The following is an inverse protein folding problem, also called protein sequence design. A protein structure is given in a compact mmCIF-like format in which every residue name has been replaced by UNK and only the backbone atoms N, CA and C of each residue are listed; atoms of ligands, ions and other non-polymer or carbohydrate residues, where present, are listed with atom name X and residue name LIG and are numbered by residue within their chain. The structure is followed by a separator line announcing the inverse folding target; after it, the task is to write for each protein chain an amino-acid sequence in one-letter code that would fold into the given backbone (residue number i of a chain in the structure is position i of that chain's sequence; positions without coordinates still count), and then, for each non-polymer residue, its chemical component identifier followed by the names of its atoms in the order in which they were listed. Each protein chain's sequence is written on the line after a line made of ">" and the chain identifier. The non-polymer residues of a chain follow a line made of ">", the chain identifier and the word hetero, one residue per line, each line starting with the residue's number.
data_IF_591286812950
#
_entry.id   IF_591286812950
#
_cell.length_a   1.000
_cell.length_b   1.000
_cell.length_c   1.000
_cell.angle_alpha   90.00
_cell.angle_beta   90.00
_cell.angle_gamma   90.00
#
_symmetry.space_group_name_H-M   'P 1'
#
loop_
_entity.id
_entity.type
_entity.pdbx_description
1 polymer ?
#
# COMPACT_ATOMS: atom_id res chain seq x y z
N UNK A 1 -17.42 12.80 -38.51
CA UNK A 1 -17.08 11.48 -37.89
C UNK A 1 -16.41 12.14 -36.93
N UNK A 2 -17.12 12.37 -35.30
CA UNK A 2 -16.01 11.99 -34.22
C UNK A 2 -14.57 10.80 -33.77
N UNK A 3 -13.90 11.48 -33.35
CA UNK A 3 -13.10 10.02 -33.42
C UNK A 3 -13.61 10.30 -31.88
N UNK A 4 -13.28 9.05 -31.31
CA UNK A 4 -13.95 8.68 -29.80
C UNK A 4 -12.69 8.79 -29.38
N UNK A 5 -13.26 10.07 -27.93
CA UNK A 5 -12.14 10.26 -27.03
C UNK A 5 -11.92 8.80 -26.27
N UNK A 6 -10.19 8.75 -26.57
CA UNK A 6 -9.82 8.09 -26.14
C UNK A 6 -9.28 7.72 -24.10
N UNK A 7 -10.14 7.22 -23.15
CA UNK A 7 -10.40 7.30 -22.18
C UNK A 7 -9.41 6.99 -21.07
N UNK A 8 -8.88 7.92 -20.33
CA UNK A 8 -7.60 7.02 -19.42
C UNK A 8 -7.66 5.85 -19.44
N UNK A 9 -6.52 5.04 -19.19
CA UNK A 9 -6.69 3.53 -19.00
C UNK A 9 -6.95 3.61 -17.71
N UNK A 10 -8.07 2.43 -17.38
CA UNK A 10 -8.07 1.87 -16.35
C UNK A 10 -7.08 1.84 -15.13
N UNK A 11 -7.27 2.67 -14.05
CA UNK A 11 -6.74 2.63 -12.73
C UNK A 11 -6.69 0.88 -12.02
N UNK A 12 -5.60 0.24 -12.25
CA UNK A 12 -5.76 -1.39 -11.67
C UNK A 12 -6.17 -1.13 -10.05
N UNK A 13 -6.87 -2.58 -9.54
CA UNK A 13 -7.07 -2.07 -8.06
C UNK A 13 -6.62 -3.85 -7.90
N UNK A 14 -5.66 -3.77 -6.97
CA UNK A 14 -5.29 -5.05 -6.38
C UNK A 14 -5.85 -5.29 -5.13
N UNK A 15 -5.42 -6.34 -4.45
CA UNK A 15 -5.91 -6.96 -3.45
C UNK A 15 -4.32 -7.19 -2.08
N UNK A 16 -4.11 -6.36 -1.56
CA UNK A 16 -3.16 -6.25 0.07
C UNK A 16 -3.19 -7.77 0.23
N UNK A 17 -1.88 -8.51 0.43
CA UNK A 17 -1.68 -9.45 1.05
C UNK A 17 -1.67 -9.51 2.35
N UNK A 18 -2.22 -7.71 3.17
CA UNK A 18 -2.79 -7.68 4.19
C UNK A 18 -3.94 -8.40 4.87
N UNK A 19 -4.68 -8.30 3.94
CA UNK A 19 -6.49 -8.09 3.88
C UNK A 19 -6.57 -9.22 4.21
N UNK A 20 -6.37 -10.22 3.94
CA UNK A 20 -6.52 -11.76 4.24
C UNK A 20 -5.60 -12.76 5.54
N UNK A 21 -4.64 -11.54 6.28
CA UNK A 21 -4.41 -12.36 7.33
C UNK A 21 -5.61 -12.35 8.59
N UNK A 22 -5.10 -13.47 8.99
CA UNK A 22 -3.67 -14.61 8.80
C UNK A 22 -3.40 -15.60 7.85
N UNK A 23 -4.65 -15.71 6.92
CA UNK A 23 -4.17 -16.40 6.07
C UNK A 23 -3.23 -16.21 4.97
N UNK A 24 -2.62 -16.82 4.23
CA UNK A 24 -1.49 -17.17 3.71
C UNK A 24 -1.25 -16.73 2.44
N UNK A 25 -0.22 -15.88 1.84
CA UNK A 25 -0.04 -15.21 0.58
C UNK A 25 -0.81 -16.05 -0.45
N UNK A 26 -0.76 -16.89 -0.80
CA UNK A 26 -1.80 -18.32 -1.58
C UNK A 26 -2.86 -17.85 -1.38
N UNK A 27 -3.44 -17.39 -0.68
CA UNK A 27 -5.05 -17.24 -0.38
C UNK A 27 -5.54 -15.46 -0.82
N UNK A 28 -4.20 -15.16 -0.88
CA UNK A 28 -4.47 -13.38 -1.37
C UNK A 28 -4.89 -13.91 -2.86
N UNK A 29 -3.90 -14.30 -3.59
CA UNK A 29 -3.69 -14.80 -4.83
C UNK A 29 -5.00 -15.68 -5.41
N UNK A 30 -5.44 -16.78 -4.89
CA UNK A 30 -6.86 -17.21 -5.18
C UNK A 30 -7.99 -16.29 -4.30
N UNK A 31 -8.41 -15.60 -3.64
CA UNK A 31 -8.90 -14.67 -3.57
C UNK A 31 -9.08 -13.10 -4.65
N UNK A 32 -8.00 -13.05 -5.00
CA UNK A 32 -7.71 -12.37 -5.91
C UNK A 32 -8.33 -12.56 -7.70
N UNK A 33 -8.12 -13.48 -7.56
CA UNK A 33 -8.49 -14.24 -8.93
C UNK A 33 -10.35 -14.25 -8.78
N UNK A 34 -10.74 -15.19 -7.27
CA UNK A 34 -12.05 -15.29 -7.49
C UNK A 34 -12.77 -14.29 -7.70
N UNK A 35 -12.56 -12.88 -7.19
CA UNK A 35 -13.23 -11.31 -6.89
C UNK A 35 -12.98 -10.89 -7.60
N UNK A 36 -11.87 -11.14 -8.95
CA UNK A 36 -11.66 -10.24 -9.96
C UNK A 36 -10.88 -9.17 -9.96
N UNK A 37 -10.12 -9.22 -8.90
CA UNK A 37 -9.05 -7.86 -8.69
C UNK A 37 -7.98 -7.92 -10.08
N UNK A 38 -7.45 -7.01 -10.19
CA UNK A 38 -6.36 -6.87 -11.55
C UNK A 38 -4.97 -7.35 -11.42
N UNK A 39 -4.93 -7.52 -9.57
CA UNK A 39 -3.67 -7.99 -9.19
C UNK A 39 -3.29 -8.12 -7.68
N UNK A 40 -2.30 -8.18 -7.45
CA UNK A 40 -1.81 -8.75 -6.06
C UNK A 40 -0.96 -7.54 -5.33
N UNK A 41 -0.92 -6.92 -4.50
CA UNK A 41 0.11 -6.74 -3.30
C UNK A 41 0.82 -7.51 -2.45
N UNK A 42 2.00 -8.05 -2.80
CA UNK A 42 2.73 -8.71 -1.49
C UNK A 42 3.49 -7.99 -0.25
N UNK A 43 2.89 -8.13 0.78
CA UNK A 43 3.41 -8.10 2.09
C UNK A 43 4.38 -8.63 2.61
N UNK A 44 5.63 -9.08 2.64
CA UNK A 44 6.62 -9.50 3.23
C UNK A 44 6.49 -9.63 4.64
N UNK A 45 6.26 -10.81 5.22
CA UNK A 45 6.36 -11.04 6.16
C UNK A 45 7.51 -12.13 6.85
N UNK A 46 7.04 -13.04 7.73
CA UNK A 46 7.76 -14.11 8.40
C UNK A 46 7.77 -15.70 7.08
N UNK A 47 6.46 -15.54 6.86
CA UNK A 47 5.71 -16.15 5.74
C UNK A 47 7.09 -16.43 4.51
N UNK A 48 7.59 -17.68 4.73
CA UNK A 48 9.13 -18.06 3.53
C UNK A 48 8.54 -18.09 2.58
N UNK A 49 7.33 -17.89 1.61
CA UNK A 49 6.52 -18.20 0.33
C UNK A 49 6.51 -16.43 -0.04
N UNK A 50 6.15 -15.33 1.13
CA UNK A 50 6.28 -13.86 1.09
C UNK A 50 7.61 -13.56 0.61
N UNK A 51 8.56 -14.25 0.68
CA UNK A 51 9.94 -13.47 1.01
C UNK A 51 10.93 -14.38 -0.28
N UNK A 52 10.17 -15.00 -1.35
CA UNK A 52 10.32 -15.71 -2.31
C UNK A 52 10.45 -15.75 -3.76
N UNK A 53 10.99 -14.67 -4.54
CA UNK A 53 10.29 -14.60 -5.92
C UNK A 53 9.80 -15.05 -7.11
N UNK A 54 10.77 -16.48 -6.67
CA UNK A 54 10.47 -18.16 -7.43
C UNK A 54 8.85 -18.54 -7.09
N UNK A 55 8.53 -18.18 -5.74
CA UNK A 55 7.38 -19.09 -5.49
C UNK A 55 6.25 -18.02 -5.72
N UNK A 56 6.50 -16.78 -5.54
CA UNK A 56 5.58 -15.84 -5.83
C UNK A 56 5.18 -15.63 -7.57
N UNK A 57 5.89 -15.79 -8.17
CA UNK A 57 6.03 -15.82 -10.10
C UNK A 57 4.99 -17.20 -9.73
N UNK A 58 5.53 -18.41 -9.27
CA UNK A 58 4.71 -19.58 -9.83
C UNK A 58 2.85 -19.27 -8.96
N UNK A 59 2.96 -18.71 -7.66
CA UNK A 59 1.51 -18.26 -7.72
C UNK A 59 0.75 -17.60 -8.73
N UNK A 60 1.67 -16.46 -9.10
CA UNK A 60 1.25 -15.21 -9.92
C UNK A 60 0.56 -15.91 -11.28
N UNK A 61 1.61 -17.22 -11.67
CA UNK A 61 1.36 -17.63 -13.09
C UNK A 61 0.25 -18.71 -12.80
N UNK A 62 0.05 -19.73 -11.94
CA UNK A 62 -1.39 -20.49 -11.54
C UNK A 62 -2.52 -19.65 -11.26
N UNK A 63 -2.95 -18.65 -10.30
CA UNK A 63 -3.91 -18.16 -10.13
C UNK A 63 -4.04 -16.49 -11.30
N UNK A 64 -3.25 -16.39 -12.79
CA UNK A 64 -3.74 -15.66 -13.90
C UNK A 64 -3.55 -14.16 -13.04
N UNK A 65 -2.61 -13.64 -11.62
CA UNK A 65 -3.14 -12.69 -11.46
C UNK A 65 -1.28 -12.08 -11.14
N UNK A 66 -1.31 -10.73 -11.89
CA UNK A 66 0.17 -10.12 -11.61
C UNK A 66 0.37 -9.26 -10.47
N UNK A 67 1.49 -9.66 -9.82
CA UNK A 67 2.18 -8.93 -8.79
C UNK A 67 2.38 -7.09 -8.63
N UNK A 68 1.26 -6.46 -8.58
CA UNK A 68 1.38 -5.04 -8.46
C UNK A 68 2.46 -3.79 -7.70
N UNK A 69 2.64 -4.49 -6.89
CA UNK A 69 3.63 -4.19 -5.52
C UNK A 69 3.60 -4.91 -4.50
N UNK A 70 4.79 -4.35 -4.12
CA UNK A 70 5.43 -5.26 -2.72
C UNK A 70 5.75 -4.23 -1.97
N UNK A 71 5.14 -4.62 -0.65
CA UNK A 71 5.11 -3.60 0.63
C UNK A 71 6.14 -4.18 1.48
N UNK A 72 7.81 -3.69 1.79
CA UNK A 72 8.80 -3.87 2.46
C UNK A 72 8.25 -4.48 3.86
N UNK A 73 9.57 -5.29 4.56
CA UNK A 73 8.93 -6.11 6.19
C UNK A 73 9.58 -4.76 6.82
N UNK A 74 8.91 -3.40 6.85
CA UNK A 74 9.47 -2.59 7.44
C UNK A 74 8.67 -1.98 8.93
N UNK A 75 7.36 -2.59 9.13
CA UNK A 75 6.59 -2.52 10.16
C UNK A 75 7.66 -3.35 11.34
N UNK A 76 7.06 -3.15 12.68
CA UNK A 76 7.40 -3.48 14.00
C UNK A 76 7.31 -5.12 14.22
N UNK A 77 6.16 -5.51 13.46
CA UNK A 77 6.00 -6.87 13.71
C UNK A 77 6.80 -8.02 12.69
N UNK A 78 7.64 -7.18 11.79
CA UNK A 78 8.33 -7.83 10.31
C UNK A 78 9.67 -7.04 10.40
N UNK A 79 10.08 -7.08 11.88
CA UNK A 79 11.80 -6.08 11.85
C UNK A 79 12.74 -6.93 11.70
N UNK A 80 12.53 -8.63 12.41
CA UNK A 80 13.31 -9.98 11.91
C UNK A 80 13.61 -10.52 10.54
N UNK A 81 12.59 -9.99 9.97
CA UNK A 81 12.68 -10.27 8.22
C UNK A 81 13.29 -9.93 7.63
N UNK A 82 14.26 -10.54 6.77
CA UNK A 82 15.80 -10.35 6.47
C UNK A 82 16.66 -9.25 6.91
N UNK A 83 16.58 -9.33 8.02
CA UNK A 83 17.93 -8.16 9.06
C UNK A 83 17.90 -7.09 9.19
N UNK A 84 19.03 -6.46 8.13
CA UNK A 84 19.03 -4.94 8.22
C UNK A 84 18.52 -3.94 7.36
N UNK A 85 17.79 -2.76 8.55
CA UNK A 85 17.06 -1.76 7.58
C UNK A 85 17.10 -1.78 6.17
N UNK A 86 18.46 -1.69 5.59
CA UNK A 86 18.84 -1.26 4.19
C UNK A 86 18.30 -2.42 3.66
N UNK A 87 19.20 -4.03 4.15
CA UNK A 87 18.84 -5.26 3.44
C UNK A 87 17.58 -5.44 3.38
N UNK A 88 16.44 -4.69 4.24
CA UNK A 88 15.10 -5.01 3.61
C UNK A 88 14.32 -4.01 2.40
N UNK A 89 15.18 -2.68 2.05
CA UNK A 89 15.10 -2.17 1.52
C UNK A 89 15.36 -2.55 -0.13
N UNK A 90 16.76 -3.28 -0.04
CA UNK A 90 17.73 -3.69 -1.37
C UNK A 90 16.65 -5.26 -1.75
N UNK A 91 16.57 -6.11 -0.93
CA UNK A 91 15.62 -7.11 -0.83
C UNK A 91 14.33 -6.71 -1.90
N UNK A 92 13.50 -5.91 -1.30
CA UNK A 92 12.08 -5.65 -1.58
C UNK A 92 11.87 -5.13 -3.63
N UNK A 93 13.23 -4.15 -3.34
CA UNK A 93 13.53 -3.78 -4.68
C UNK A 93 13.96 -4.89 -5.83
N UNK A 94 15.09 -5.56 -5.36
CA UNK A 94 15.15 -6.94 -5.95
C UNK A 94 14.30 -7.64 -6.56
N UNK A 95 13.13 -7.74 -5.45
CA UNK A 95 12.26 -8.91 -5.72
C UNK A 95 11.06 -8.28 -6.34
N UNK A 96 10.74 -7.10 -6.28
CA UNK A 96 9.68 -5.78 -7.24
C UNK A 96 10.23 -6.37 -8.41
N UNK A 97 11.39 -6.10 -9.43
CA UNK A 97 12.02 -6.19 -10.51
C UNK A 97 11.91 -7.42 -10.90
N UNK A 98 12.01 -8.48 -9.89
CA UNK A 98 12.16 -9.88 -10.36
C UNK A 98 10.78 -10.27 -10.94
N UNK A 99 9.64 -9.91 -10.39
CA UNK A 99 8.36 -10.58 -10.02
C UNK A 99 7.88 -9.38 -11.01
N UNK A 100 8.26 -8.15 -11.47
CA UNK A 100 7.42 -7.72 -12.63
C UNK A 100 6.81 -6.29 -11.69
N UNK A 101 6.95 -6.43 -10.65
CA UNK A 101 6.06 -5.37 -9.85
C UNK A 101 6.53 -3.78 -10.22
N UNK A 102 6.41 -2.82 -9.93
CA UNK A 102 6.81 -1.38 -10.58
C UNK A 102 7.18 -0.66 -9.07
N UNK A 103 6.18 -1.05 -7.86
CA UNK A 103 6.59 -0.21 -6.60
C UNK A 103 6.60 -1.22 -5.18
N UNK A 104 7.41 -0.14 -4.71
CA UNK A 104 7.79 -1.29 -3.37
C UNK A 104 7.55 0.10 -2.41
N UNK A 105 6.53 -0.28 -1.67
CA UNK A 105 6.13 0.03 -0.33
C UNK A 105 6.61 0.06 0.60
N UNK A 106 7.10 1.23 1.37
CA UNK A 106 8.07 1.45 2.45
C UNK A 106 7.49 1.93 3.67
N UNK A 107 7.67 1.92 4.83
CA UNK A 107 7.77 2.54 5.88
C UNK A 107 8.84 3.95 6.50
N UNK A 108 8.63 4.80 6.65
CA UNK A 108 9.55 5.80 7.28
C UNK A 108 10.61 4.68 8.11
N UNK A 109 11.69 5.11 8.42
CA UNK A 109 12.44 4.78 9.36
C UNK A 109 11.58 5.24 10.93
N UNK A 110 12.31 4.05 11.71
CA UNK A 110 11.99 4.34 13.14
C UNK A 110 13.54 5.25 13.73
N UNK A 111 13.26 6.47 14.49
CA UNK A 111 14.52 7.16 15.06
C UNK A 111 15.46 6.40 15.57
N UNK A 112 14.91 4.83 16.18
CA UNK A 112 16.25 4.50 16.63
C UNK A 112 16.93 3.47 15.52
N UNK A 113 16.79 3.73 14.44
CA UNK A 113 17.82 3.33 13.27
C UNK A 113 18.28 4.36 12.65
N UNK A 114 19.60 4.82 13.81
CA UNK A 114 20.45 5.92 13.61
C UNK A 114 21.43 5.19 12.15
N UNK A 115 22.06 6.65 11.59
CA UNK A 115 22.35 6.40 9.91
C UNK A 115 21.66 6.12 8.94
N UNK A 116 20.68 4.77 9.10
CA UNK A 116 19.51 4.47 7.87
C UNK A 116 18.55 5.22 8.07
N UNK A 117 18.00 6.11 8.79
CA UNK A 117 17.49 7.34 9.10
C UNK A 117 17.94 8.81 8.53
N UNK A 118 18.97 8.86 8.93
CA UNK A 118 19.73 10.32 8.25
C UNK A 118 19.71 10.22 6.51
N UNK A 119 20.23 9.24 6.12
CA UNK A 119 20.69 8.57 4.13
C UNK A 119 18.86 8.02 3.79
N UNK A 120 17.99 8.03 4.61
CA UNK A 120 16.88 7.45 4.24
C UNK A 120 16.33 7.94 2.27
N UNK A 121 16.20 9.29 2.22
CA UNK A 121 15.72 10.21 1.49
C UNK A 121 16.72 9.57 0.48
N UNK A 122 17.89 10.16 0.35
CA UNK A 122 18.68 9.74 -0.47
C UNK A 122 19.31 8.26 -0.57
N UNK A 123 19.23 7.13 -0.39
CA UNK A 123 19.20 5.74 -0.19
C UNK A 123 18.16 5.34 -0.61
N UNK A 124 16.94 5.62 -0.56
CA UNK A 124 15.45 5.02 -1.48
C UNK A 124 15.93 5.84 -2.40
N UNK A 125 16.44 6.63 -3.28
CA UNK A 125 16.71 7.16 -4.71
C UNK A 125 17.72 6.46 -5.64
N UNK A 126 18.54 6.04 -4.91
CA UNK A 126 19.72 5.32 -5.00
C UNK A 126 19.05 3.99 -5.59
N UNK A 127 18.68 3.31 -4.28
CA UNK A 127 18.24 2.34 -4.46
C UNK A 127 16.81 1.61 -5.41
N UNK A 128 16.26 2.94 -5.50
CA UNK A 128 15.46 2.83 -6.89
C UNK A 128 15.64 2.80 -8.15
N UNK A 129 16.51 3.69 -8.46
CA UNK A 129 17.42 4.27 -9.42
C UNK A 129 18.27 2.83 -9.69
N UNK A 130 18.74 2.18 -8.90
CA UNK A 130 19.80 0.81 -9.05
C UNK A 130 18.91 -0.46 -9.58
N UNK A 131 17.37 -0.67 -8.88
CA UNK A 131 16.68 -1.70 -9.48
C UNK A 131 15.31 -1.50 -10.47
N UNK A 132 15.76 -0.31 -11.03
CA UNK A 132 14.32 0.24 -12.16
C UNK A 132 13.15 0.31 -11.70
N UNK A 133 12.61 0.61 -10.32
CA UNK A 133 11.91 0.08 -9.35
C UNK A 133 11.51 1.70 -8.87
N UNK A 134 9.90 1.98 -8.63
CA UNK A 134 9.33 3.14 -7.93
C UNK A 134 9.86 2.55 -6.05
N UNK A 135 10.18 3.21 -5.30
CA UNK A 135 10.39 3.33 -3.72
C UNK A 135 9.40 4.36 -3.86
N UNK A 136 8.06 3.65 -3.14
CA UNK A 136 6.79 4.53 -2.29
C UNK A 136 7.29 5.22 -0.83
N UNK A 137 7.28 5.83 -0.27
CA UNK A 137 7.21 6.15 1.29
C UNK A 137 5.81 6.19 1.65
N UNK A 138 5.05 5.09 2.16
CA UNK A 138 4.00 5.73 3.25
C UNK A 138 3.48 6.63 3.93
N UNK A 139 2.52 7.05 4.26
CA UNK A 139 2.42 7.86 5.28
C UNK A 139 2.21 7.43 6.74
N UNK A 140 2.72 7.36 7.62
CA UNK A 140 2.24 6.49 9.02
C UNK A 140 1.40 8.29 9.83
N UNK A 141 1.37 7.40 11.12
CA UNK A 141 0.71 8.35 12.02
C UNK A 141 1.65 8.48 13.62
N UNK A 142 0.82 9.36 14.24
CA UNK A 142 2.01 10.05 15.35
C UNK A 142 1.36 9.18 16.22
N UNK A 143 2.26 8.46 16.69
CA UNK A 143 2.76 7.68 18.46
C UNK A 143 2.07 8.45 19.20
N UNK A 144 0.98 7.90 19.98
CA UNK A 144 0.46 8.40 21.32
C UNK A 144 0.89 7.54 22.60
N UNK A 145 1.68 8.60 23.42
CA UNK A 145 2.00 7.51 24.49
C UNK A 145 1.54 8.74 25.91
N UNK A 146 0.62 8.17 26.87
CA UNK A 146 0.12 8.68 27.87
C UNK A 146 -0.23 10.22 27.22
N UNK A 147 -1.20 10.15 26.33
CA UNK A 147 -1.79 11.07 25.45
C UNK A 147 -0.55 12.33 25.00
N UNK A 148 0.83 12.13 24.81
CA UNK A 148 1.49 12.69 24.31
C UNK A 148 2.37 12.58 23.26
N UNK A 149 2.42 12.95 22.04
CA UNK A 149 2.82 12.51 20.61
C UNK A 149 4.83 12.12 20.85
N UNK A 150 4.92 11.14 20.63
CA UNK A 150 6.27 10.26 20.78
C UNK A 150 6.83 10.52 19.22
N UNK A 151 7.87 11.13 19.18
CA UNK A 151 8.63 10.49 17.80
C UNK A 151 9.41 9.92 17.73
N UNK A 152 8.13 8.84 17.03
CA UNK A 152 8.78 7.21 16.70
C UNK A 152 9.30 6.96 14.93
N UNK A 153 9.22 8.07 14.91
CA UNK A 153 10.28 8.19 13.09
C UNK A 153 10.79 8.97 12.66
N UNK A 154 12.05 9.27 11.67
CA UNK A 154 12.85 9.75 11.24
C UNK A 154 12.99 9.44 10.07
N UNK A 155 12.91 10.85 8.90
CA UNK A 155 12.78 12.29 9.32
C UNK A 155 11.13 12.61 10.07
N UNK A 156 10.21 12.43 9.45
CA UNK A 156 8.62 12.08 10.22
C UNK A 156 7.98 11.11 9.11
N UNK A 157 6.50 11.00 10.04
CA UNK A 157 5.39 9.96 10.05
C UNK A 157 4.59 10.63 8.44
N UNK A 158 4.75 12.11 8.63
CA UNK A 158 4.31 12.80 7.53
C UNK A 158 4.89 12.90 6.13
N UNK A 159 4.94 12.00 4.97
CA UNK A 159 6.08 12.09 4.11
C UNK A 159 5.70 13.46 3.22
N UNK A 160 4.69 14.23 3.24
CA UNK A 160 4.29 15.31 2.64
C UNK A 160 5.32 16.15 2.15
N UNK A 161 6.31 17.17 3.42
CA UNK A 161 6.94 18.15 3.68
C UNK A 161 8.32 17.23 3.21
N UNK A 162 8.95 16.04 3.18
CA UNK A 162 9.60 15.20 3.04
C UNK A 162 10.60 15.11 1.52
N UNK A 163 11.54 15.19 0.71
CA UNK A 163 12.00 14.92 -0.40
C UNK A 163 12.04 14.03 -0.80
N UNK A 164 10.85 12.76 -0.83
CA UNK A 164 10.66 11.50 -1.20
C UNK A 164 10.28 11.91 -2.58
N UNK A 165 10.61 11.39 -3.93
CA UNK A 165 10.28 11.16 -5.30
C UNK A 165 8.88 10.69 -4.90
N UNK A 166 8.55 9.61 -4.42
CA UNK A 166 7.39 8.09 -4.61
C UNK A 166 6.61 8.34 -3.38
N UNK A 167 5.59 8.67 -2.66
CA UNK A 167 4.66 8.40 -2.03
C UNK A 167 3.59 7.17 -2.25
N UNK A 168 3.11 6.75 -1.20
CA UNK A 168 1.96 6.18 -0.94
C UNK A 168 0.97 6.58 -0.10
N UNK A 169 0.06 6.34 -0.36
CA UNK A 169 -1.23 7.29 1.02
C UNK A 169 -1.78 6.06 1.21
N UNK A 170 -1.72 5.54 2.45
CA UNK A 170 -2.91 5.23 3.15
C UNK A 170 -4.40 6.08 3.95
N UNK A 171 -5.49 5.56 3.82
CA UNK A 171 -6.47 6.23 4.66
C UNK A 171 -6.32 6.23 5.84
N UNK A 172 -6.27 5.02 6.64
CA UNK A 172 -6.51 4.06 8.06
C UNK A 172 -5.54 5.31 8.18
N UNK A 173 -3.98 5.53 8.26
CA UNK A 173 -2.99 6.24 8.56
C UNK A 173 -3.54 7.61 8.35
N UNK A 174 -3.62 8.43 7.62
CA UNK A 174 -4.40 9.67 7.64
C UNK A 174 -5.34 9.90 8.46
N UNK A 175 -6.59 8.76 8.70
CA UNK A 175 -7.85 9.34 9.70
C UNK A 175 -7.09 9.80 11.14
N UNK A 176 -6.22 8.12 11.58
CA UNK A 176 -5.10 8.76 12.81
C UNK A 176 -4.64 10.05 13.09
N UNK A 177 -4.00 10.28 12.27
CA UNK A 177 -3.06 11.38 11.50
C UNK A 177 -4.06 13.01 12.01
N UNK A 178 -4.79 12.59 11.73
CA UNK A 178 -6.00 13.93 11.05
C UNK A 178 -6.00 14.42 10.15
N UNK A 179 -5.52 14.10 9.12
CA UNK A 179 -5.71 14.49 7.42
C UNK A 179 -6.60 14.27 6.70
N UNK A 180 -6.77 14.61 5.73
CA UNK A 180 -7.99 14.61 4.52
C UNK A 180 -7.17 14.22 3.61
N UNK A 181 -7.52 12.58 3.55
CA UNK A 181 -6.71 11.94 2.22
C UNK A 181 -7.16 12.29 0.91
N UNK A 182 -8.44 13.35 0.48
CA UNK A 182 -8.48 14.07 -0.52
C UNK A 182 -7.92 15.21 -0.72
N UNK A 183 -7.66 15.97 0.19
CA UNK A 183 -6.73 17.29 0.04
C UNK A 183 -5.24 16.79 -0.09
N UNK A 184 -4.97 15.92 0.79
CA UNK A 184 -3.21 15.63 0.59
C UNK A 184 -2.94 15.04 -0.81
N UNK A 185 -3.72 13.99 -1.04
CA UNK A 185 -3.78 12.88 -2.63
C UNK A 185 -3.37 14.05 -3.79
N UNK A 186 -4.36 15.21 -3.69
CA UNK A 186 -4.16 16.10 -4.31
C UNK A 186 -3.34 17.26 -4.39
N UNK A 187 -2.90 17.50 -3.39
CA UNK A 187 -1.24 17.94 -3.37
C UNK A 187 -0.34 17.39 -3.26
N UNK A 188 -0.69 16.50 -3.47
CA UNK A 188 1.12 15.22 -3.63
C UNK A 188 1.26 15.47 -5.34
N UNK A 189 -0.45 15.07 -5.76
CA UNK A 189 0.03 15.42 -7.44
C UNK A 189 1.06 14.13 -7.79
N UNK A 190 2.20 14.25 -9.27
CA UNK A 190 3.02 13.28 -9.60
C UNK A 190 3.78 12.52 -8.39
N UNK A 191 3.95 13.05 -7.00
CA UNK A 191 4.48 12.22 -6.01
C UNK A 191 3.82 11.00 -5.66
N UNK A 192 2.78 11.08 -5.68
CA UNK A 192 1.70 9.96 -5.80
C UNK A 192 2.15 8.84 -6.20
N UNK A 193 2.22 7.90 -5.52
CA UNK A 193 2.25 6.77 -6.96
C UNK A 193 1.70 5.14 -6.58
N UNK A 194 1.27 5.20 -5.04
CA UNK A 194 0.53 4.12 -4.91
C UNK A 194 -0.54 4.50 -3.98
N UNK A 195 -2.07 4.28 -3.24
CA UNK A 195 -2.71 4.14 -2.64
C UNK A 195 -3.55 2.84 -2.05
N UNK A 196 -3.19 2.71 -0.61
CA UNK A 196 -3.76 1.81 0.05
C UNK A 196 -5.21 2.34 0.35
N UNK A 197 -6.24 1.74 -0.13
CA UNK A 197 -7.43 2.27 -0.17
C UNK A 197 -8.11 1.31 1.00
N UNK A 198 -8.07 2.25 2.29
CA UNK A 198 -9.25 1.58 3.42
C UNK A 198 -9.87 3.13 3.76
N UNK A 199 -10.38 2.74 5.24
CA UNK A 199 -10.98 4.05 5.89
C UNK A 199 -10.43 4.33 7.26
N UNK A 200 -10.76 5.00 7.93
CA UNK A 200 -10.22 4.88 9.09
C UNK A 200 -11.19 6.13 10.45
N UNK A 201 -11.35 6.09 11.41
CA UNK A 201 -11.72 7.25 12.76
C UNK A 201 -10.11 7.97 13.20
N UNK A 202 -10.61 9.11 13.80
CA UNK A 202 -9.29 9.68 14.30
C UNK A 202 -9.43 9.45 16.03
N UNK A 203 -9.40 8.08 15.94
CA UNK A 203 -9.89 7.38 17.59
C UNK A 203 -8.15 6.64 18.12
N UNK A 204 -7.24 7.20 17.34
CA UNK A 204 -5.76 6.76 17.73
C UNK A 204 -5.71 5.25 17.31
N UNK A 205 -6.46 4.35 16.75
CA UNK A 205 -6.06 2.82 16.07
C UNK A 205 -6.07 2.70 14.42
N UNK A 206 -4.93 2.02 14.47
CA UNK A 206 -5.04 1.72 13.04
C UNK A 206 -6.34 0.50 12.49
N UNK A 207 -7.44 0.87 12.03
CA UNK A 207 -8.33 0.26 12.38
C UNK A 207 -8.59 -0.15 10.62
N UNK A 208 -8.17 0.28 9.66
CA UNK A 208 -8.05 -0.36 8.03
C UNK A 208 -9.72 -0.32 7.73
N UNK A 209 -10.66 0.56 8.10
CA UNK A 209 -12.05 -0.12 8.05
C UNK A 209 -12.43 -0.19 6.47
N UNK A 210 -13.09 -0.67 6.19
CA UNK A 210 -13.83 -0.58 4.80
C UNK A 210 -14.41 0.73 4.33
N UNK A 211 -14.28 1.72 2.63
CA UNK A 211 -14.04 2.36 2.58
C UNK A 211 -15.68 2.68 2.78
N UNK A 212 -15.92 4.20 3.37
CA UNK A 212 -16.85 3.95 3.95
C UNK A 212 -17.68 4.41 5.19
N UNK A 213 -16.78 3.74 5.62
CA UNK A 213 -17.28 3.04 7.21
C UNK A 213 -16.78 3.81 7.90
N UNK A 214 -15.57 4.92 7.47
CA UNK A 214 -14.78 5.47 8.65
C UNK A 214 -15.31 6.77 8.38
N UNK A 215 -14.20 8.09 8.08
CA UNK A 215 -14.49 9.65 7.98
C UNK A 215 -13.76 10.14 6.72
N UNK A 216 -12.82 9.20 6.23
CA UNK A 216 -11.78 9.75 5.33
C UNK A 216 -13.04 10.22 3.83
N UNK A 217 -12.19 10.78 3.34
CA UNK A 217 -13.58 10.84 1.86
C UNK A 217 -12.80 9.82 0.77
N UNK A 218 -13.01 9.09 0.93
CA UNK A 218 -12.30 7.76 -0.04
C UNK A 218 -13.05 7.96 -1.55
N UNK A 219 -14.07 8.01 -1.55
CA UNK A 219 -15.11 8.38 -2.90
C UNK A 219 -14.64 9.47 -3.33
N UNK A 220 -14.22 10.74 -3.09
CA UNK A 220 -13.81 12.05 -3.85
C UNK A 220 -12.34 11.86 -4.05
N UNK A 221 -11.67 11.09 -3.26
CA UNK A 221 -10.53 10.84 -3.31
C UNK A 221 -10.27 9.90 -4.76
N UNK A 222 -10.72 8.93 -4.81
CA UNK A 222 -10.66 7.68 -5.92
C UNK A 222 -11.70 8.87 -7.36
N UNK A 223 -13.02 9.14 -7.32
CA UNK A 223 -12.84 10.18 -8.50
C UNK A 223 -11.94 10.78 -8.53
N UNK A 224 -11.14 11.55 -7.83
CA UNK A 224 -10.32 12.37 -8.47
C UNK A 224 -9.35 11.95 -8.76
N UNK A 225 -8.39 10.83 -8.89
CA UNK A 225 -7.45 9.54 -9.57
C UNK A 225 -7.91 9.29 -10.63
N UNK A 226 -9.33 9.10 -10.86
CA UNK A 226 -9.89 8.72 -12.37
C UNK A 226 -10.45 9.73 -13.42
N UNK A 227 -10.41 11.14 -12.77
CA UNK A 227 -10.55 12.62 -13.09
C UNK A 227 -9.07 12.72 -13.91
N UNK A 228 -7.93 12.41 -12.81
CA UNK A 228 -6.38 13.12 -13.54
C UNK A 228 -5.96 11.81 -13.98
N UNK A 229 -4.87 11.97 -15.23
CA UNK A 229 -4.15 10.90 -15.73
C UNK A 229 -2.81 10.23 -14.66
N UNK A 230 -3.27 10.03 -13.57
CA UNK A 230 -2.44 9.01 -12.88
C UNK A 230 -2.83 7.37 -13.09
N UNK A 231 -1.39 6.92 -12.81
CA UNK A 231 -1.00 5.48 -14.04
C UNK A 231 -0.34 4.91 -12.56
N UNK A 232 -0.39 5.12 -11.25
CA UNK A 232 -0.17 4.16 -10.29
C UNK A 232 -1.48 3.25 -9.71
N UNK A 233 -1.51 2.91 -8.54
CA UNK A 233 -2.42 1.10 -8.21
C UNK A 233 -2.98 1.49 -6.97
N UNK A 234 -4.18 1.56 -7.24
CA UNK A 234 -5.11 1.67 -5.70
C UNK A 234 -5.19 0.00 -5.12
N UNK A 235 -4.39 -0.52 -3.79
CA UNK A 235 -4.31 -1.55 -3.43
C UNK A 235 -5.68 -1.44 -2.30
N UNK A 236 -5.90 -2.65 -2.07
CA UNK A 236 -7.57 -2.58 -0.85
C UNK A 236 -7.03 -3.31 0.45
N UNK A 237 -6.33 -2.50 1.08
CA UNK A 237 -5.37 -2.88 2.45
C UNK A 237 -6.63 -2.42 3.80
N UNK A 238 -7.84 -3.42 3.35
CA UNK A 238 -9.24 -3.03 4.68
C UNK A 238 -9.11 -4.96 5.82
N UNK A 239 -8.97 -4.16 6.85
CA UNK A 239 -8.74 -5.46 8.28
C UNK A 239 -9.80 -6.10 7.97
N UNK A 240 -9.92 -7.34 7.59
CA UNK A 240 -10.76 -8.54 7.67
C UNK A 240 -10.81 -9.06 9.23
N UNK A 241 -9.93 -8.98 9.92
CA UNK A 241 -10.21 -9.91 11.15
C UNK A 241 -10.95 -10.04 12.05
N UNK A 242 -11.91 -9.28 11.96
CA UNK A 242 -13.18 -8.97 13.11
C UNK A 242 -14.51 -10.14 11.96
N UNK A 243 -14.28 -11.01 10.61
CA UNK A 243 -14.56 -11.84 9.98
C UNK A 243 -15.12 -12.84 10.80
N UNK A 244 -16.45 -13.47 10.63
CA UNK A 244 -16.38 -14.61 11.79
C UNK A 244 -17.21 -15.49 10.95
N UNK A 245 -18.40 -14.37 10.01
CA UNK A 245 -19.03 -15.88 8.96
C UNK A 245 -18.22 -16.72 8.23
N UNK A 246 -18.85 -17.47 7.73
CA UNK A 246 -18.22 -18.30 6.15
C UNK A 246 -18.69 -17.20 5.07
N UNK A 247 -17.80 -17.27 4.38
CA UNK A 247 -17.56 -16.28 3.19
C UNK A 247 -17.66 -14.68 3.50
N UNK A 248 -17.91 -14.03 4.57
CA UNK A 248 -17.94 -13.12 5.13
C UNK A 248 -17.01 -12.08 5.10
N UNK A 249 -15.63 -12.44 4.80
CA UNK A 249 -14.26 -11.87 4.58
C UNK A 249 -14.38 -11.94 3.24
N UNK A 250 -14.85 -12.28 2.19
CA UNK A 250 -14.87 -12.54 0.27
C UNK A 250 -15.79 -11.53 0.41
N UNK A 251 -17.14 -11.46 0.98
CA UNK A 251 -18.41 -10.16 0.75
C UNK A 251 -17.51 -8.56 0.95
N UNK A 252 -16.72 -8.88 1.96
CA UNK A 252 -15.77 -7.29 2.38
C UNK A 252 -15.06 -6.80 1.14
N UNK A 253 -14.62 -7.79 1.12
CA UNK A 253 -13.14 -7.46 0.12
C UNK A 253 -14.09 -7.12 -0.91
N UNK A 254 -15.01 -7.59 -1.86
CA UNK A 254 -15.58 -8.00 -2.76
C UNK A 254 -16.65 -6.45 -2.90
N UNK A 255 -17.25 -5.81 -1.92
CA UNK A 255 -17.81 -4.73 -1.26
C UNK A 255 -16.54 -3.86 -1.56
N UNK A 256 -15.21 -3.69 -0.86
CA UNK A 256 -14.66 -2.70 -1.29
C UNK A 256 -13.74 -2.61 -2.80
N UNK A 257 -13.77 -3.80 -3.30
CA UNK A 257 -13.82 -3.66 -4.72
C UNK A 257 -14.40 -3.63 -5.96
N UNK A 258 -15.88 -2.97 -5.42
CA UNK A 258 -17.46 -2.56 -6.22
C UNK A 258 -16.81 -0.96 -5.60
N UNK A 259 -16.38 -1.04 -4.53
CA UNK A 259 -16.24 0.96 -3.77
C UNK A 259 -15.56 1.34 -4.86
N UNK A 260 -14.04 0.59 -5.24
CA UNK A 260 -12.94 1.16 -5.62
C UNK A 260 -13.35 1.29 -7.07
N UNK A 261 -14.36 0.18 -8.06
CA UNK A 261 -14.38 0.36 -8.90
C UNK A 261 -15.51 1.54 -9.22
N UNK A 262 -16.16 1.73 -8.68
CA UNK A 262 -17.49 2.51 -9.31
C UNK A 262 -17.12 3.70 -9.17
N UNK A 263 -15.80 4.35 -7.90
CA UNK A 263 -15.51 5.73 -7.76
C UNK A 263 -14.18 6.09 -9.04
N UNK A 264 -13.41 5.01 -9.43
CA UNK A 264 -12.64 5.09 -10.23
C UNK A 264 -13.85 5.09 -11.96
N UNK A 265 -14.46 4.84 -11.92
CA UNK A 265 -14.56 4.81 -12.96
C UNK A 265 -14.79 3.77 -14.04
N UNK A 266 -14.86 2.37 -13.46
CA UNK A 266 -14.56 1.12 -14.78
C UNK A 266 -15.46 0.03 -14.04
#
# INVERSE_FOLDING_TARGET
>A
MAHPAHGLPAIPVALSSASVYPLAVHDAFALAQDLGYDGVEVMVTNNSVSQSPDQLNVLSERYEMPILAIHAPTLLLTQQVWGKAWTKIELSAAMAAEVGARTVVTHPPFRWQTGYAEEFPEGIARVAAEYGVEIAVENMYPWKVRGREAKAYLPHWNPVPEPYERITWDFSHAAIAGMDSYEEMRALGDRLAHVHLTDGTPNGKDEHLLPGQGQQRCAEALEHLAGAAWDGVVAVEVSTRRARGAGEREEWLAETLRFARSHLRH
#
